data_IF_891309844661
#
_entry.id   IF_891309844661
#
_cell.length_a   1.000
_cell.length_b   1.000
_cell.length_c   1.000
_cell.angle_alpha   90.00
_cell.angle_beta   90.00
_cell.angle_gamma   90.00
#
_symmetry.space_group_name_H-M   'P 1'
#
loop_
_entity.id
_entity.type
_entity.pdbx_description
1 polymer ?
#
# COMPACT_ATOMS: atom_id res chain seq x y z
N UNK A 1 17.35 39.79 -17.07
CA UNK A 1 16.54 38.61 -17.02
C UNK A 1 16.97 37.62 -16.44
N UNK A 2 16.53 36.60 -15.67
CA UNK A 2 16.96 35.99 -14.42
C UNK A 2 17.01 34.71 -15.50
N UNK A 3 17.60 34.07 -15.62
CA UNK A 3 17.90 32.67 -16.16
C UNK A 3 16.75 31.37 -15.34
N UNK A 4 15.48 30.95 -16.17
CA UNK A 4 14.79 30.28 -15.18
C UNK A 4 15.86 28.76 -15.77
N UNK A 5 16.06 28.25 -14.68
CA UNK A 5 16.92 26.89 -14.34
C UNK A 5 15.79 25.91 -15.15
N UNK A 6 16.19 25.48 -16.02
CA UNK A 6 14.67 23.97 -16.34
C UNK A 6 14.69 23.14 -15.31
N UNK A 7 13.87 22.85 -15.01
CA UNK A 7 14.21 21.82 -13.78
C UNK A 7 14.95 20.50 -14.47
N UNK A 8 15.65 20.45 -13.73
CA UNK A 8 16.94 19.19 -14.41
C UNK A 8 16.36 17.74 -14.76
N UNK A 9 15.91 17.58 -15.73
CA UNK A 9 15.63 16.22 -15.41
C UNK A 9 16.88 14.82 -15.50
N UNK A 10 17.09 15.30 -14.36
CA UNK A 10 17.62 14.04 -13.79
C UNK A 10 16.77 12.51 -14.38
N UNK A 11 17.46 11.94 -15.53
CA UNK A 11 16.86 10.51 -16.17
C UNK A 11 17.01 9.77 -15.38
N UNK A 12 16.09 9.82 -13.76
CA UNK A 12 15.95 8.90 -12.51
C UNK A 12 15.50 7.81 -13.54
N UNK A 13 16.35 6.45 -13.31
CA UNK A 13 16.03 5.17 -13.53
C UNK A 13 15.04 4.68 -13.34
N UNK A 14 13.92 4.06 -13.58
CA UNK A 14 12.87 3.69 -13.46
C UNK A 14 12.65 2.94 -11.32
N UNK A 15 14.11 2.53 -10.96
CA UNK A 15 14.41 1.95 -9.98
C UNK A 15 14.63 2.93 -8.92
N UNK A 16 15.06 4.49 -9.28
CA UNK A 16 15.40 5.46 -8.43
C UNK A 16 14.33 6.21 -8.16
N UNK A 17 13.09 5.76 -8.82
CA UNK A 17 11.60 6.00 -8.19
C UNK A 17 10.86 5.92 -7.04
N UNK A 18 10.32 6.87 -6.09
CA UNK A 18 9.44 6.52 -5.34
C UNK A 18 8.47 5.43 -5.81
N UNK A 19 8.23 4.16 -4.86
CA UNK A 19 7.22 3.32 -5.17
C UNK A 19 5.74 3.30 -6.02
N UNK A 20 5.10 4.95 -4.93
CA UNK A 20 4.29 4.82 -5.64
C UNK A 20 4.15 5.65 -7.36
N UNK A 21 5.66 5.91 -8.01
CA UNK A 21 5.47 6.66 -9.35
C UNK A 21 5.67 5.12 -9.92
N UNK A 22 6.90 4.42 -9.72
CA UNK A 22 7.27 3.17 -9.79
C UNK A 22 5.90 2.24 -10.35
N UNK A 23 4.94 1.91 -9.30
CA UNK A 23 3.83 0.85 -9.29
C UNK A 23 2.85 1.51 -10.08
N UNK A 24 2.79 2.64 -10.40
CA UNK A 24 1.15 3.74 -10.73
C UNK A 24 -0.07 2.97 -10.01
N UNK A 25 -1.11 4.03 -10.50
CA UNK A 25 -2.40 3.37 -9.89
C UNK A 25 -2.79 2.22 -10.54
N UNK A 26 -3.19 1.03 -9.75
CA UNK A 26 -3.96 -0.20 -10.38
C UNK A 26 -5.43 -0.03 -9.86
N UNK A 27 -6.49 0.03 -10.98
CA UNK A 27 -7.82 -0.28 -10.30
C UNK A 27 -8.11 -1.84 -10.25
N UNK A 28 -8.51 -1.93 -8.80
CA UNK A 28 -8.84 -3.37 -8.16
C UNK A 28 -9.81 -3.58 -8.54
N UNK A 29 -11.09 -3.73 -9.75
CA UNK A 29 -12.35 -4.16 -9.52
C UNK A 29 -12.11 -5.36 -9.09
N UNK A 30 -12.92 -5.99 -8.19
CA UNK A 30 -13.43 -7.18 -7.89
C UNK A 30 -14.62 -8.09 -8.08
N UNK A 31 -14.44 -8.40 -9.87
CA UNK A 31 -15.27 -8.76 -10.34
C UNK A 31 -16.05 -9.98 -9.93
N UNK A 32 -15.43 -10.69 -8.65
CA UNK A 32 -16.14 -11.68 -8.09
C UNK A 32 -15.68 -11.78 -7.00
N UNK A 33 -16.71 -11.30 -6.04
CA UNK A 33 -16.49 -10.96 -4.21
C UNK A 33 -16.51 -12.46 -3.37
N UNK A 34 -15.20 -13.19 -4.34
CA UNK A 34 -15.50 -14.78 -3.36
C UNK A 34 -15.39 -14.80 -1.91
N UNK A 35 -14.76 -13.40 -1.03
CA UNK A 35 -14.56 -13.45 0.32
C UNK A 35 -16.69 -13.84 0.60
N UNK A 36 -17.10 -13.34 0.05
CA UNK A 36 -18.78 -13.47 0.62
C UNK A 36 -18.93 -15.02 1.21
N UNK A 37 -17.80 -16.34 0.52
CA UNK A 37 -18.56 -17.47 0.41
C UNK A 37 -17.39 -18.46 1.05
N UNK A 38 -16.79 -17.51 2.37
CA UNK A 38 -16.01 -18.25 2.66
C UNK A 38 -16.02 -18.60 3.91
N UNK A 39 -15.81 -19.94 4.31
CA UNK A 39 -16.41 -20.77 5.83
C UNK A 39 -15.18 -20.67 6.44
N UNK A 40 -15.13 -20.55 7.58
CA UNK A 40 -14.15 -20.36 8.86
C UNK A 40 -14.25 -22.21 10.01
N UNK A 41 -15.77 -22.87 9.53
CA UNK A 41 -15.68 -23.50 10.84
C UNK A 41 -15.23 -25.05 10.64
N UNK A 42 -14.02 -24.86 9.73
CA UNK A 42 -13.52 -25.76 9.77
C UNK A 42 -11.95 -25.57 10.01
N UNK A 43 -11.23 -24.70 9.84
CA UNK A 43 -10.34 -24.27 10.20
C UNK A 43 -10.21 -24.77 11.62
N UNK A 44 -8.41 -25.02 11.89
CA UNK A 44 -7.62 -25.18 13.05
C UNK A 44 -8.06 -23.85 14.35
N UNK A 45 -8.02 -23.64 15.10
CA UNK A 45 -8.20 -22.75 16.48
C UNK A 45 -6.82 -21.36 15.57
N UNK A 46 -5.48 -22.31 15.51
CA UNK A 46 -4.08 -21.33 15.03
C UNK A 46 -4.94 -20.50 13.67
N UNK A 47 -5.04 -21.50 12.28
CA UNK A 47 -5.23 -21.13 11.56
C UNK A 47 -7.17 -20.17 11.66
N UNK A 48 -7.67 -20.00 12.11
CA UNK A 48 -8.50 -19.23 12.10
C UNK A 48 -8.67 -17.82 12.99
N UNK A 49 -7.01 -17.96 13.86
CA UNK A 49 -6.53 -17.15 14.91
C UNK A 49 -6.20 -15.71 13.42
N UNK A 50 -5.09 -16.13 13.05
CA UNK A 50 -4.07 -16.05 11.98
C UNK A 50 -5.15 -15.73 11.12
N UNK A 51 -6.33 -16.15 10.66
CA UNK A 51 -6.96 -15.12 9.32
C UNK A 51 -7.14 -13.86 9.63
N UNK A 52 -7.82 -14.24 11.06
CA UNK A 52 -8.71 -13.19 11.79
C UNK A 52 -8.17 -12.22 12.31
N UNK A 53 -6.97 -12.16 12.56
CA UNK A 53 -5.95 -11.32 12.61
C UNK A 53 -5.45 -10.42 11.22
N UNK A 54 -5.79 -10.94 10.09
CA UNK A 54 -5.43 -10.34 8.50
C UNK A 54 -6.75 -9.99 8.41
N UNK A 55 -8.37 -10.12 8.04
CA UNK A 55 -9.20 -9.73 7.65
C UNK A 55 -9.95 -8.39 8.95
N UNK A 56 -9.55 -8.66 10.27
CA UNK A 56 -9.31 -7.83 11.20
C UNK A 56 -8.45 -6.10 10.32
N UNK A 57 -7.61 -6.88 9.38
CA UNK A 57 -7.02 -5.25 9.66
C UNK A 57 -7.68 -4.93 8.43
N UNK A 58 -7.87 -3.20 8.55
CA UNK A 58 -7.83 -2.22 7.29
C UNK A 58 -7.22 -1.79 6.57
N UNK A 59 -7.58 -1.38 5.43
CA UNK A 59 -6.61 -0.79 3.90
C UNK A 59 -7.06 1.07 3.97
N UNK A 60 -5.87 1.79 4.82
CA UNK A 60 -6.01 2.91 4.73
C UNK A 60 -6.62 3.79 3.53
N UNK A 61 -7.88 4.54 3.55
CA UNK A 61 -8.70 4.60 2.71
C UNK A 61 -7.54 6.09 1.94
N UNK A 62 -6.85 7.12 3.14
CA UNK A 62 -6.82 8.44 3.23
C UNK A 62 -5.43 8.46 3.48
N UNK A 63 -4.42 9.17 3.63
CA UNK A 63 -3.06 9.42 4.31
C UNK A 63 -2.78 9.60 5.72
N UNK A 64 -3.43 10.61 6.12
CA UNK A 64 -4.15 10.83 7.78
C UNK A 64 -4.67 9.00 8.47
N UNK A 65 -5.19 8.61 8.10
CA UNK A 65 -5.42 6.81 8.42
C UNK A 65 -4.00 5.84 8.10
N UNK A 66 -3.16 6.05 6.72
CA UNK A 66 -2.59 5.41 7.02
C UNK A 66 -1.10 6.12 8.06
N UNK A 67 -0.89 7.15 7.71
CA UNK A 67 -0.01 7.74 8.83
C UNK A 67 -0.29 7.69 10.48
N UNK A 68 -1.77 7.22 10.23
CA UNK A 68 -2.03 7.08 11.92
C UNK A 68 -1.66 5.59 12.19
N UNK A 69 -0.95 4.52 11.46
CA UNK A 69 -0.68 3.25 11.74
C UNK A 69 0.93 3.40 12.10
N UNK A 70 1.64 3.12 12.71
CA UNK A 70 2.97 3.04 13.02
C UNK A 70 3.63 2.22 11.75
N UNK A 71 3.56 1.05 10.86
CA UNK A 71 4.20 0.00 10.17
C UNK A 71 3.87 1.21 9.54
N UNK A 72 3.14 1.96 8.36
CA UNK A 72 3.02 2.51 7.42
C UNK A 72 3.47 3.75 7.90
N UNK A 73 3.20 4.55 8.80
CA UNK A 73 4.56 5.56 8.89
C UNK A 73 6.04 5.05 8.60
N UNK A 74 5.96 4.39 9.40
CA UNK A 74 7.44 3.66 9.12
C UNK A 74 8.01 3.41 7.76
N UNK A 75 7.50 2.84 6.79
CA UNK A 75 7.34 2.53 5.59
C UNK A 75 7.58 3.70 4.90
N UNK A 76 6.88 5.10 4.95
CA UNK A 76 7.10 5.88 4.82
C UNK A 76 8.15 6.77 5.21
N UNK A 77 8.69 6.75 6.15
CA UNK A 77 10.18 7.49 6.46
C UNK A 77 11.24 6.16 5.50
N UNK A 78 11.28 5.18 5.81
CA UNK A 78 12.37 4.38 4.68
C UNK A 78 12.20 4.96 3.38
N UNK A 79 11.21 5.26 3.09
CA UNK A 79 11.09 5.61 1.36
C UNK A 79 11.82 6.58 1.29
N UNK A 80 11.54 8.15 2.41
CA UNK A 80 11.95 9.45 2.18
C UNK A 80 13.45 9.55 3.04
N UNK A 81 13.73 8.29 3.44
CA UNK A 81 15.28 8.19 3.68
C UNK A 81 16.76 8.03 3.32
#
# INVERSE_FOLDING_TARGET
SVPILSPVTVSLSPVDLPIALHKGKRSTVNLHPIYNCLSYHRLSPSHYAFISAISASTIPKIVKEALAHPGWRQAMIDEMT
#
